data_IF_386831529377
#
_entry.id   IF_386831529377
#
_cell.length_a   1.000
_cell.length_b   1.000
_cell.length_c   1.000
_cell.angle_alpha   90.00
_cell.angle_beta   90.00
_cell.angle_gamma   90.00
#
_symmetry.space_group_name_H-M   'P 1'
#
loop_
_entity.id
_entity.type
_entity.pdbx_description
1 polymer ?
#
# COMPACT_ATOMS: atom_id res chain seq x y z
N UNK A 1 -4.12 3.16 17.45
CA UNK A 1 -3.29 3.05 18.44
C UNK A 1 -2.55 1.63 18.31
N UNK A 2 -2.66 0.85 17.57
CA UNK A 2 -2.73 -0.54 18.03
C UNK A 2 -0.97 -1.06 17.51
N UNK A 3 -0.98 -0.37 16.23
CA UNK A 3 0.51 -0.73 15.85
C UNK A 3 1.52 -0.27 16.37
N UNK A 4 1.37 0.89 16.88
CA UNK A 4 2.75 1.10 18.11
C UNK A 4 2.39 0.27 19.24
N UNK A 5 1.35 0.05 19.47
CA UNK A 5 1.28 -1.26 20.75
C UNK A 5 1.95 -2.33 20.51
N UNK A 6 1.79 -3.02 19.17
CA UNK A 6 2.55 -4.35 18.83
C UNK A 6 3.67 -3.82 18.34
N UNK A 7 4.15 -2.60 17.79
CA UNK A 7 5.69 -2.12 17.73
C UNK A 7 6.48 -2.00 19.28
N UNK A 8 5.54 -1.39 20.11
CA UNK A 8 6.18 -1.19 21.45
C UNK A 8 5.92 -2.63 22.53
N UNK A 9 5.48 -3.69 22.43
CA UNK A 9 4.76 -4.55 22.84
C UNK A 9 5.88 -5.28 22.70
N UNK A 10 6.57 -5.79 21.05
CA UNK A 10 7.07 -5.93 20.32
C UNK A 10 8.87 -5.99 21.20
N UNK A 11 9.31 -4.30 21.13
CA UNK A 11 9.98 -3.93 21.93
C UNK A 11 9.94 -4.30 23.31
N UNK A 12 9.10 -4.09 23.87
CA UNK A 12 9.65 -4.09 25.31
C UNK A 12 9.73 -5.53 25.77
N UNK A 13 9.01 -6.64 24.97
CA UNK A 13 9.19 -8.16 25.39
C UNK A 13 10.29 -8.48 24.70
N UNK A 14 11.30 -7.94 23.82
CA UNK A 14 12.21 -7.94 23.04
C UNK A 14 13.12 -7.46 24.06
N UNK A 15 13.15 -6.32 25.06
CA UNK A 15 13.85 -5.97 25.70
C UNK A 15 14.21 -6.83 27.06
N UNK A 16 12.79 -7.52 27.54
CA UNK A 16 12.79 -8.17 28.16
C UNK A 16 13.35 -9.58 27.98
N UNK A 17 13.39 -10.01 26.94
CA UNK A 17 14.05 -11.33 26.32
C UNK A 17 15.41 -10.96 26.98
N UNK A 18 15.82 -9.62 26.10
CA UNK A 18 17.65 -9.70 26.51
C UNK A 18 17.81 -9.89 27.66
N UNK A 19 16.98 -8.88 28.62
CA UNK A 19 17.21 -8.63 30.26
C UNK A 19 16.90 -9.83 30.70
N UNK A 20 16.01 -10.64 30.83
CA UNK A 20 15.67 -12.04 30.95
C UNK A 20 17.19 -13.07 31.07
N UNK A 21 17.22 -12.81 29.53
CA UNK A 21 18.04 -14.31 29.43
C UNK A 21 19.51 -13.77 29.64
N UNK A 22 19.83 -12.94 29.40
CA UNK A 22 21.34 -12.13 30.53
C UNK A 22 21.65 -12.71 31.82
N UNK A 23 20.46 -12.06 32.57
CA UNK A 23 20.31 -13.17 34.20
C UNK A 23 20.69 -14.63 34.15
N UNK A 24 19.85 -15.25 33.12
CA UNK A 24 19.93 -16.88 33.08
C UNK A 24 20.80 -17.57 32.96
N UNK A 25 21.87 -16.77 31.79
CA UNK A 25 22.89 -16.98 30.90
C UNK A 25 24.55 -16.44 32.03
N UNK A 26 24.05 -15.52 33.12
CA UNK A 26 25.46 -15.28 34.08
C UNK A 26 25.09 -16.49 35.28
N UNK A 27 23.43 -17.07 35.45
CA UNK A 27 23.08 -17.96 36.53
C UNK A 27 23.91 -19.31 35.93
N UNK A 28 23.73 -19.42 34.82
CA UNK A 28 24.45 -21.03 33.85
C UNK A 28 25.93 -20.84 34.45
N UNK A 29 26.25 -19.57 33.57
CA UNK A 29 28.01 -19.66 33.45
C UNK A 29 28.57 -19.74 35.25
N UNK A 30 27.74 -19.44 36.13
CA UNK A 30 28.42 -19.38 37.45
C UNK A 30 27.86 -20.66 37.83
N UNK A 31 27.04 -21.89 37.61
CA UNK A 31 26.71 -23.13 38.02
C UNK A 31 28.09 -23.80 36.92
N UNK A 32 28.73 -23.93 35.96
CA UNK A 32 29.16 -24.19 35.26
C UNK A 32 30.58 -24.00 35.40
N UNK A 33 30.93 -22.79 36.50
CA UNK A 33 32.10 -23.03 37.47
C UNK A 33 33.18 -21.68 36.46
N UNK A 34 32.50 -21.45 35.20
CA UNK A 34 33.25 -20.21 34.30
C UNK A 34 33.56 -19.18 34.92
N UNK A 35 32.95 -18.59 35.83
CA UNK A 35 32.99 -17.76 36.07
C UNK A 35 34.28 -17.11 37.57
N UNK A 36 34.70 -18.12 37.70
CA UNK A 36 35.72 -18.45 39.10
C UNK A 36 37.02 -18.40 38.50
N UNK A 37 37.72 -17.96 37.35
CA UNK A 37 38.86 -17.76 37.19
C UNK A 37 39.34 -16.46 36.80
N UNK A 38 40.82 -16.06 36.68
CA UNK A 38 41.18 -14.62 36.67
C UNK A 38 40.82 -13.62 34.82
N UNK A 39 40.07 -14.78 34.40
CA UNK A 39 39.79 -14.28 32.47
C UNK A 39 38.26 -14.19 32.50
N UNK A 40 37.80 -13.92 33.62
CA UNK A 40 35.84 -14.48 34.34
C UNK A 40 35.47 -13.31 33.58
N UNK A 41 36.09 -11.85 33.44
CA UNK A 41 35.95 -10.59 32.73
C UNK A 41 35.77 -10.53 31.36
N UNK A 42 36.60 -10.70 31.11
CA UNK A 42 36.72 -11.27 29.42
C UNK A 42 35.89 -12.21 28.57
N UNK A 43 35.58 -13.60 29.60
CA UNK A 43 35.04 -14.45 28.75
C UNK A 43 33.11 -13.59 29.22
N UNK A 44 32.85 -13.46 30.11
CA UNK A 44 31.31 -12.63 30.65
C UNK A 44 31.90 -11.84 29.81
N UNK A 45 32.55 -11.07 29.21
CA UNK A 45 32.12 -9.98 28.40
C UNK A 45 31.63 -10.49 26.81
N UNK A 46 32.77 -11.70 26.47
CA UNK A 46 32.36 -12.30 25.26
C UNK A 46 30.96 -12.86 25.17
N UNK A 47 30.79 -13.67 26.17
CA UNK A 47 29.17 -14.10 26.25
C UNK A 47 28.38 -12.99 26.41
N UNK A 48 28.52 -12.11 26.57
CA UNK A 48 27.25 -10.63 26.82
C UNK A 48 27.40 -10.35 25.30
N UNK A 49 28.15 -9.93 24.91
CA UNK A 49 28.80 -9.46 23.31
C UNK A 49 27.94 -10.35 22.40
N UNK A 50 28.11 -11.62 22.64
CA UNK A 50 27.74 -12.61 21.60
C UNK A 50 26.00 -12.93 21.68
N UNK A 51 25.46 -13.02 22.82
CA UNK A 51 24.07 -12.58 23.66
C UNK A 51 23.72 -11.66 22.72
N UNK A 52 23.71 -10.44 23.01
CA UNK A 52 23.48 -9.08 22.41
C UNK A 52 23.28 -9.43 20.91
N UNK A 53 24.55 -9.94 20.68
CA UNK A 53 24.59 -9.58 18.72
C UNK A 53 23.62 -10.54 18.21
N UNK A 54 23.26 -12.11 18.96
CA UNK A 54 22.30 -13.30 18.60
C UNK A 54 20.65 -12.71 18.61
N UNK A 55 20.54 -12.10 19.63
CA UNK A 55 19.22 -11.33 20.22
C UNK A 55 19.23 -10.37 19.17
N UNK A 56 20.48 -9.12 19.09
CA UNK A 56 19.92 -8.39 18.36
C UNK A 56 19.75 -8.09 16.90
N UNK A 57 20.44 -9.62 16.54
CA UNK A 57 20.07 -9.75 14.94
C UNK A 57 18.82 -11.11 14.49
N UNK A 58 18.45 -11.76 15.59
CA UNK A 58 17.35 -11.92 15.65
C UNK A 58 16.30 -11.41 15.61
N UNK A 59 15.99 -10.49 16.62
CA UNK A 59 15.22 -9.95 17.06
C UNK A 59 14.49 -8.83 15.53
N UNK A 60 15.92 -8.29 15.08
CA UNK A 60 15.86 -7.49 13.49
C UNK A 60 15.27 -8.50 12.50
N UNK A 61 15.56 -9.87 12.68
CA UNK A 61 15.56 -10.61 11.50
C UNK A 61 13.97 -10.62 11.48
N UNK A 62 13.55 -10.76 13.11
CA UNK A 62 12.08 -11.24 13.23
C UNK A 62 11.22 -9.83 13.06
N UNK A 63 11.51 -9.23 13.33
CA UNK A 63 11.20 -7.77 12.67
C UNK A 63 11.29 -7.43 11.43
N UNK A 64 12.07 -7.44 10.79
CA UNK A 64 11.82 -7.34 9.49
C UNK A 64 10.51 -8.49 9.03
N UNK A 65 10.77 -9.78 9.37
CA UNK A 65 9.89 -10.66 8.93
C UNK A 65 8.88 -10.09 9.03
N UNK A 66 7.94 -9.63 10.04
CA UNK A 66 6.91 -9.21 10.94
C UNK A 66 6.38 -7.50 9.85
N UNK A 67 7.44 -7.39 9.97
CA UNK A 67 7.41 -5.29 9.35
C UNK A 67 7.34 -5.51 7.89
N UNK A 68 8.52 -6.37 7.10
CA UNK A 68 9.14 -5.92 5.96
C UNK A 68 10.24 -4.78 5.59
N UNK A 69 10.45 -4.07 6.32
CA UNK A 69 11.53 -2.54 6.22
C UNK A 69 12.53 -2.80 5.04
N UNK A 70 13.27 -4.26 5.47
CA UNK A 70 14.04 -4.18 4.89
C UNK A 70 14.09 -5.10 3.24
N UNK A 71 12.70 -5.25 3.11
CA UNK A 71 12.30 -5.86 1.98
C UNK A 71 12.68 -5.01 0.26
N UNK A 72 12.79 -5.19 -0.52
CA UNK A 72 12.89 -4.34 -1.63
C UNK A 72 11.39 -4.16 -1.68
N UNK A 73 10.55 -2.88 -2.44
CA UNK A 73 9.07 -2.52 -2.24
C UNK A 73 8.72 -3.99 -3.16
N UNK A 74 7.55 -3.75 -3.56
CA UNK A 74 7.08 -4.84 -3.89
C UNK A 74 7.17 -4.78 -5.22
N UNK A 75 7.74 -6.33 -5.38
CA UNK A 75 7.92 -6.48 -6.91
C UNK A 75 7.42 -7.12 -7.27
N UNK A 76 6.88 -6.41 -8.86
CA UNK A 76 5.86 -6.65 -9.65
C UNK A 76 5.46 -7.85 -9.86
N UNK A 77 4.08 -8.11 -8.98
CA UNK A 77 3.27 -9.14 -8.36
C UNK A 77 3.36 -9.76 -10.18
N UNK A 78 3.39 -11.20 -9.96
CA UNK A 78 3.84 -12.42 -11.40
C UNK A 78 2.74 -12.36 -11.68
N UNK A 79 1.40 -11.95 -11.15
CA UNK A 79 0.10 -12.04 -12.23
C UNK A 79 0.05 -10.63 -12.76
N UNK A 80 0.89 -9.96 -13.31
CA UNK A 80 0.06 -9.12 -14.59
C UNK A 80 -0.77 -10.03 -15.49
N UNK A 81 -1.35 -8.88 -16.25
CA UNK A 81 -2.26 -9.49 -17.56
C UNK A 81 -1.32 -9.04 -18.31
N UNK A 82 -1.36 -10.10 -19.39
CA UNK A 82 -0.55 -10.30 -20.88
C UNK A 82 -1.22 -8.98 -21.95
N UNK A 83 -2.54 -9.47 -22.07
CA UNK A 83 -3.65 -8.70 -22.30
C UNK A 83 -4.78 -7.85 -21.92
N UNK A 84 -5.37 -7.09 -22.72
CA UNK A 84 -6.55 -6.66 -21.91
C UNK A 84 -7.65 -7.31 -21.39
N UNK A 85 -8.52 -7.56 -20.14
CA UNK A 85 -9.25 -8.34 -20.17
C UNK A 85 -10.42 -8.19 -20.89
N UNK A 86 -11.13 -8.92 -20.79
CA UNK A 86 -12.47 -9.15 -21.62
C UNK A 86 -13.82 -8.07 -21.30
N UNK A 87 -13.47 -8.22 -19.50
CA UNK A 87 -14.59 -7.31 -19.38
C UNK A 87 -14.37 -5.74 -19.26
N UNK A 88 -13.10 -5.24 -19.14
CA UNK A 88 -12.11 -4.08 -19.29
C UNK A 88 -12.39 -3.88 -20.71
N UNK A 89 -12.17 -4.71 -21.94
CA UNK A 89 -12.34 -4.33 -23.21
C UNK A 89 -13.88 -3.73 -23.92
N UNK A 90 -14.91 -4.50 -22.99
CA UNK A 90 -16.33 -4.47 -23.20
C UNK A 90 -16.52 -2.89 -22.41
N UNK A 91 -16.06 -2.43 -21.50
CA UNK A 91 -16.04 -1.36 -20.58
C UNK A 91 -15.62 -0.10 -21.20
N UNK A 92 -14.32 -0.30 -22.16
CA UNK A 92 -13.74 0.57 -23.22
C UNK A 92 -14.31 0.67 -24.66
N UNK A 93 -14.86 0.20 -25.02
CA UNK A 93 -16.06 0.17 -26.18
C UNK A 93 -17.26 1.42 -25.94
N UNK A 94 -17.23 2.14 -24.53
CA UNK A 94 -18.34 3.16 -24.00
C UNK A 94 -17.74 4.42 -24.20
N UNK A 95 -16.10 4.15 -24.61
CA UNK A 95 -15.43 5.75 -25.05
C UNK A 95 -15.02 5.89 -26.16
N UNK A 96 -14.91 7.18 -26.09
CA UNK A 96 -14.36 7.77 -27.23
C UNK A 96 -12.92 6.87 -28.34
N UNK A 97 -12.99 6.59 -29.31
CA UNK A 97 -11.24 6.22 -29.29
C UNK A 97 -10.59 7.00 -29.76
N UNK A 98 -9.48 6.09 -28.98
CA UNK A 98 -8.01 6.79 -28.91
C UNK A 98 -7.73 7.49 -30.82
N UNK A 99 -7.13 8.65 -30.60
CA UNK A 99 -6.32 9.21 -31.40
C UNK A 99 -5.15 8.71 -31.80
N UNK A 100 -4.53 8.46 -32.82
CA UNK A 100 -3.39 7.81 -33.52
C UNK A 100 -2.30 8.38 -32.41
N UNK A 101 -1.62 7.63 -32.00
CA UNK A 101 -0.31 8.04 -30.76
C UNK A 101 -1.25 8.20 -29.56
N UNK A 102 -2.14 8.50 -29.54
CA UNK A 102 -2.30 8.44 -27.78
C UNK A 102 -2.33 7.48 -26.77
N UNK A 103 -2.46 7.41 -25.57
CA UNK A 103 -2.65 6.69 -24.94
C UNK A 103 -3.64 6.74 -23.65
N UNK A 104 -4.46 5.54 -23.35
CA UNK A 104 -5.29 5.56 -22.13
C UNK A 104 -4.70 5.29 -21.16
N UNK A 105 -5.06 6.00 -20.12
CA UNK A 105 -5.00 4.96 -18.51
C UNK A 105 -5.88 4.60 -17.92
N UNK A 106 -6.46 3.93 -17.65
CA UNK A 106 -7.37 3.41 -17.08
C UNK A 106 -7.18 2.96 -15.54
N UNK A 107 -7.51 4.07 -14.52
CA UNK A 107 -7.71 3.14 -12.99
C UNK A 107 -8.99 2.93 -12.50
N UNK A 108 -8.67 1.72 -11.91
CA UNK A 108 -10.01 1.20 -10.73
C UNK A 108 -9.44 1.11 -9.83
N UNK A 109 -10.17 2.49 -9.12
CA UNK A 109 -10.45 2.73 -7.84
C UNK A 109 -10.75 2.12 -6.95
N UNK A 110 -10.69 2.04 -6.05
CA UNK A 110 -11.52 0.74 -4.89
C UNK A 110 -12.47 1.68 -4.34
N UNK A 111 -13.19 1.74 -3.27
CA UNK A 111 -14.28 2.46 -3.06
C UNK A 111 -13.46 4.25 -2.81
N UNK A 112 -14.30 5.26 -3.20
CA UNK A 112 -14.37 6.60 -3.41
C UNK A 112 -13.71 6.95 -1.98
N UNK A 113 -14.23 6.29 -1.01
CA UNK A 113 -13.57 6.49 0.53
C UNK A 113 -12.45 6.22 1.00
N UNK A 114 -11.89 5.41 0.12
CA UNK A 114 -10.34 4.57 0.67
C UNK A 114 -9.39 5.65 0.16
N UNK A 115 -8.16 5.63 1.30
CA UNK A 115 -7.37 6.53 1.21
C UNK A 115 -6.74 6.43 0.17
N UNK A 116 -6.69 5.15 -0.52
CA UNK A 116 -5.82 4.82 -1.90
C UNK A 116 -6.11 5.59 -3.24
N UNK A 117 -7.62 5.65 -2.99
CA UNK A 117 -8.61 6.27 -4.27
C UNK A 117 -8.02 7.57 -4.32
N UNK A 118 -8.40 8.28 -3.17
CA UNK A 118 -8.03 9.66 -3.19
C UNK A 118 -6.64 10.08 -2.98
N UNK A 119 -5.46 9.46 -2.73
CA UNK A 119 -4.59 9.52 -2.71
C UNK A 119 -3.65 9.79 -4.64
N UNK A 120 -4.26 8.64 -5.25
CA UNK A 120 -4.02 8.41 -6.52
C UNK A 120 -4.66 9.27 -7.42
N UNK A 121 -5.93 9.41 -6.49
CA UNK A 121 -6.20 10.95 -8.01
C UNK A 121 -6.11 12.43 -7.69
N UNK A 122 -5.15 12.41 -6.47
CA UNK A 122 -4.43 13.63 -6.07
C UNK A 122 -3.19 13.60 -7.07
N UNK A 123 -2.88 12.37 -6.86
CA UNK A 123 -1.33 12.22 -7.76
C UNK A 123 -1.71 12.69 -9.12
N UNK A 124 -2.72 11.80 -9.66
CA UNK A 124 -3.30 12.10 -11.19
C UNK A 124 -3.38 13.93 -11.46
N UNK A 125 -4.10 14.44 -10.07
CA UNK A 125 -4.14 15.67 -10.63
C UNK A 125 -2.92 16.60 -10.03
N UNK A 126 -1.89 16.28 -9.75
CA UNK A 126 -0.30 16.86 -9.85
C UNK A 126 -0.01 17.07 -10.91
N UNK A 127 -0.17 15.95 -11.79
CA UNK A 127 0.11 15.86 -13.30
C UNK A 127 -0.42 15.88 -14.30
N UNK A 128 -1.48 16.57 -13.62
CA UNK A 128 -2.52 16.36 -15.35
C UNK A 128 -2.48 17.32 -16.14
N UNK A 129 -2.05 18.45 -16.19
CA UNK A 129 -1.38 18.88 -17.43
C UNK A 129 -0.49 18.05 -18.00
N UNK A 130 0.83 17.81 -17.88
CA UNK A 130 2.07 16.98 -17.95
C UNK A 130 1.06 15.84 -18.64
N UNK A 131 -0.10 15.44 -18.17
CA UNK A 131 -0.67 13.99 -19.02
C UNK A 131 -1.36 14.29 -19.79
N UNK A 132 -2.18 15.31 -20.22
CA UNK A 132 -2.54 15.90 -21.25
C UNK A 132 -1.82 16.12 -22.61
N UNK A 133 -0.67 17.07 -21.91
CA UNK A 133 0.24 17.27 -23.15
C UNK A 133 1.49 15.76 -23.47
N UNK A 134 1.10 14.63 -23.09
CA UNK A 134 1.46 13.87 -23.58
C UNK A 134 0.72 12.70 -24.25
N UNK A 135 -0.81 13.46 -23.95
CA UNK A 135 -2.02 13.00 -24.80
C UNK A 135 -2.14 11.36 -23.74
N UNK A 136 -2.18 11.57 -22.91
CA UNK A 136 -2.21 10.80 -21.93
C UNK A 136 -4.14 10.69 -21.30
N UNK A 137 -5.01 10.18 -22.63
CA UNK A 137 -6.53 10.12 -22.38
C UNK A 137 -6.68 9.57 -20.97
N UNK A 138 -6.94 10.00 -19.17
CA UNK A 138 -6.93 9.66 -18.14
C UNK A 138 -8.74 9.31 -17.91
N UNK A 139 -9.19 8.04 -17.19
CA UNK A 139 -10.15 7.61 -16.84
C UNK A 139 -10.16 7.08 -15.47
N UNK A 140 -11.36 6.55 -14.81
CA UNK A 140 -11.36 6.39 -13.31
C UNK A 140 -12.95 5.62 -13.70
N UNK A 141 -12.83 4.45 -12.70
CA UNK A 141 -13.98 3.90 -12.46
C UNK A 141 -13.65 3.54 -10.91
N UNK A 142 -14.62 3.86 -9.93
CA UNK A 142 -14.74 4.21 -8.50
C UNK A 142 -15.78 3.52 -8.16
N UNK A 143 -15.32 2.69 -6.68
CA UNK A 143 -16.62 2.03 -6.20
C UNK A 143 -17.25 3.33 -5.24
N UNK A 144 -18.96 3.87 -5.67
CA UNK A 144 -19.58 4.28 -5.09
C UNK A 144 -20.43 4.66 -6.42
N UNK A 145 -21.32 5.32 -5.36
CA UNK A 145 -22.68 6.28 -5.97
C UNK A 145 -22.36 7.36 -6.49
N UNK A 146 -23.38 8.15 -6.69
CA UNK A 146 -23.56 9.39 -7.40
C UNK A 146 -23.09 10.47 -6.22
N UNK A 147 -23.32 10.49 -5.26
CA UNK A 147 -22.80 11.39 -3.65
C UNK A 147 -21.61 11.61 -3.71
N UNK A 148 -21.14 9.75 -3.11
CA UNK A 148 -19.94 9.39 -3.21
C UNK A 148 -18.79 10.00 -4.42
N UNK A 149 -19.54 10.09 -5.02
CA UNK A 149 -18.29 10.79 -6.67
C UNK A 149 -18.65 12.14 -7.13
N UNK A 150 -19.63 13.01 -7.02
CA UNK A 150 -19.69 14.13 -6.66
C UNK A 150 -19.01 14.86 -5.47
N UNK A 151 -18.44 14.47 -4.45
CA UNK A 151 -18.17 15.08 -3.01
C UNK A 151 -16.56 14.38 -3.95
N UNK A 152 -15.76 13.18 -4.07
CA UNK A 152 -14.64 12.64 -4.31
C UNK A 152 -14.17 13.72 -5.34
N UNK A 153 -15.01 14.17 -6.56
CA UNK A 153 -14.38 15.47 -7.60
C UNK A 153 -13.93 16.74 -6.96
N UNK A 154 -15.46 16.72 -6.23
CA UNK A 154 -14.91 18.15 -5.24
C UNK A 154 -13.81 18.42 -4.84
N UNK A 155 -13.39 17.18 -3.95
CA UNK A 155 -12.59 17.40 -2.66
C UNK A 155 -10.88 17.03 -3.62
N UNK A 156 -11.24 16.07 -4.78
CA UNK A 156 -9.52 15.57 -5.07
C UNK A 156 -9.28 16.88 -6.23
N UNK A 157 -10.31 17.13 -6.93
CA UNK A 157 -10.18 18.04 -8.17
C UNK A 157 -10.42 16.93 -9.41
N UNK A 158 -10.79 15.75 -9.35
CA UNK A 158 -10.51 14.76 -10.12
C UNK A 158 -12.04 14.97 -11.38
N UNK A 159 -11.63 15.16 -12.73
CA UNK A 159 -13.02 15.65 -13.17
C UNK A 159 -14.05 14.67 -13.69
N UNK A 160 -15.63 14.90 -13.35
CA UNK A 160 -16.63 13.56 -13.19
C UNK A 160 -16.80 13.35 -14.11
N UNK A 161 -16.83 13.90 -15.43
CA UNK A 161 -17.12 13.37 -16.94
C UNK A 161 -15.76 12.63 -17.15
N UNK A 162 -14.37 12.56 -16.16
CA UNK A 162 -13.67 11.20 -16.67
C UNK A 162 -13.40 10.32 -15.65
N UNK A 163 -14.61 10.27 -14.56
CA UNK A 163 -14.95 9.27 -13.68
C UNK A 163 -16.38 8.43 -13.76
N UNK A 164 -16.16 7.06 -13.57
CA UNK A 164 -17.05 6.13 -13.94
C UNK A 164 -17.31 5.95 -12.62
N UNK A 165 -18.80 5.15 -11.96
CA UNK A 165 -19.31 5.03 -10.71
C UNK A 165 -19.92 3.55 -10.47
N UNK A 166 -19.56 2.57 -9.97
CA UNK A 166 -19.67 1.24 -10.01
C UNK A 166 -20.07 1.05 -8.57
N UNK A 167 -21.39 1.25 -7.77
CA UNK A 167 -22.20 1.05 -6.90
C UNK A 167 -21.74 -0.52 -6.05
N UNK A 168 -21.56 -1.83 -6.98
CA UNK A 168 -21.63 -3.17 -6.74
C UNK A 168 -20.26 -3.56 -6.87
N UNK A 169 -19.26 -3.05 -7.01
CA UNK A 169 -17.88 -3.69 -7.59
C UNK A 169 -17.92 -4.43 -8.61
N UNK A 170 -18.94 -4.30 -9.31
CA UNK A 170 -18.66 -5.55 -10.53
C UNK A 170 -17.75 -5.43 -11.43
N UNK A 171 -16.63 -4.59 -12.15
CA UNK A 171 -15.68 -5.29 -12.88
C UNK A 171 -14.48 -5.39 -11.70
N UNK A 172 -14.63 -4.60 -11.10
CA UNK A 172 -13.51 -4.84 -9.68
C UNK A 172 -13.68 -6.52 -9.69
N UNK A 173 -14.93 -6.81 -9.49
CA UNK A 173 -15.02 -8.98 -8.90
C UNK A 173 -14.65 -9.65 -9.90
N UNK A 174 -15.18 -8.62 -11.48
CA UNK A 174 -15.32 -9.94 -12.26
C UNK A 174 -13.69 -9.49 -13.10
N UNK A 175 -13.06 -8.70 -12.73
CA UNK A 175 -11.44 -8.79 -13.22
C UNK A 175 -10.39 -9.46 -11.99
N UNK A 176 -10.98 -10.47 -11.11
CA UNK A 176 -10.58 -10.71 -9.98
C UNK A 176 -9.78 -9.71 -9.02
N UNK A 177 -9.66 -8.65 -8.84
CA UNK A 177 -9.43 -7.93 -8.05
C UNK A 177 -9.59 -8.52 -6.33
N UNK A 178 -8.34 -7.88 -5.64
CA UNK A 178 -8.34 -8.48 -4.42
C UNK A 178 -9.37 -7.93 -4.00
N UNK A 179 -10.40 -8.68 -3.38
CA UNK A 179 -11.71 -8.51 -2.22
C UNK A 179 -11.14 -8.46 -1.36
N UNK A 180 -10.24 -8.23 -0.66
CA UNK A 180 -10.15 -8.59 0.98
C UNK A 180 -9.71 -9.75 1.65
N UNK A 181 -9.72 -9.44 3.37
CA UNK A 181 -9.78 -10.61 3.89
C UNK A 181 -11.16 -11.07 4.49
N UNK A 182 -11.51 -12.58 4.45
CA UNK A 182 -13.07 -12.64 5.04
C UNK A 182 -12.61 -13.22 6.48
N UNK A 183 -14.22 -13.35 7.55
CA UNK A 183 -13.68 -14.03 8.66
C UNK A 183 -13.69 -13.24 9.77
N UNK A 184 -13.84 -11.81 10.11
CA UNK A 184 -13.49 -11.17 11.46
C UNK A 184 -14.46 -10.42 11.66
N UNK A 185 -15.58 -10.98 11.41
CA UNK A 185 -17.18 -10.55 12.24
C UNK A 185 -17.53 -9.09 11.25
N UNK A 186 -16.89 -8.94 9.92
CA UNK A 186 -17.49 -8.32 9.25
C UNK A 186 -16.78 -6.93 8.20
N UNK A 187 -17.13 -6.26 7.28
CA UNK A 187 -16.57 -5.49 6.71
C UNK A 187 -15.48 -4.64 6.85
N UNK A 188 -15.91 -3.94 8.43
CA UNK A 188 -15.20 -3.10 9.05
C UNK A 188 -13.88 -3.39 9.96
N UNK A 189 -14.33 -4.69 10.34
CA UNK A 189 -13.20 -5.82 11.07
C UNK A 189 -12.09 -5.97 9.76
N UNK A 190 -12.80 -6.64 8.95
CA UNK A 190 -12.08 -7.20 8.07
C UNK A 190 -10.76 -5.82 7.51
N UNK A 191 -11.75 -4.71 7.59
CA UNK A 191 -10.88 -3.48 7.15
C UNK A 191 -9.58 -3.31 7.95
N UNK A 192 -10.39 -2.71 9.39
CA UNK A 192 -9.26 -3.25 10.76
C UNK A 192 -8.09 -4.07 10.63
N UNK A 193 -8.55 -5.56 10.48
CA UNK A 193 -7.28 -6.47 10.58
C UNK A 193 -6.06 -6.31 8.99
N UNK A 194 -7.08 -5.33 8.05
CA UNK A 194 -6.18 -5.31 6.84
C UNK A 194 -5.10 -3.83 7.51
N UNK A 195 -5.99 -2.92 7.66
CA UNK A 195 -4.86 -1.45 8.46
C UNK A 195 -4.13 -2.55 9.53
N UNK A 196 -4.39 -3.28 10.30
CA UNK A 196 -3.17 -3.89 11.19
C UNK A 196 -1.96 -4.82 10.41
N UNK A 197 -2.31 -5.25 8.99
CA UNK A 197 -1.01 -5.73 8.54
C UNK A 197 -1.86 -6.98 8.14
N UNK A 198 -3.01 -7.46 8.47
CA UNK A 198 -3.20 -9.33 8.19
C UNK A 198 -4.37 -8.67 6.93
N UNK A 199 -3.65 -10.30 6.09
CA UNK A 199 -3.76 -10.08 4.85
C UNK A 199 -3.68 -9.49 3.30
N UNK A 200 -2.90 -8.13 4.17
CA UNK A 200 -2.77 -7.12 3.17
C UNK A 200 -1.07 -6.76 3.48
N UNK A 201 -0.61 -7.44 2.67
CA UNK A 201 1.25 -7.72 2.74
C UNK A 201 1.55 -5.83 2.59
N UNK A 202 2.76 -5.87 3.55
CA UNK A 202 3.49 -4.28 2.82
C UNK A 202 2.59 -2.82 3.18
N UNK A 203 1.40 -3.46 4.20
CA UNK A 203 0.51 -2.26 4.64
C UNK A 203 1.30 -1.19 5.55
N UNK A 204 1.78 -2.22 6.73
CA UNK A 204 2.47 -1.70 7.45
C UNK A 204 3.81 -0.92 7.05
N UNK A 205 4.56 -1.29 6.23
CA UNK A 205 5.49 -0.99 5.80
C UNK A 205 5.60 0.38 5.19
N UNK A 206 4.40 0.46 4.62
CA UNK A 206 4.15 1.47 3.48
C UNK A 206 3.81 2.88 4.37
N UNK A 207 2.32 2.87 5.53
CA UNK A 207 2.45 3.24 7.21
C UNK A 207 3.61 4.09 7.69
N UNK A 208 4.51 3.11 8.16
CA UNK A 208 5.66 3.50 8.70
C UNK A 208 6.90 4.19 7.37
N UNK A 209 6.54 4.20 6.22
CA UNK A 209 7.17 4.73 5.11
C UNK A 209 6.91 6.21 5.04
N UNK A 210 5.59 6.64 5.23
CA UNK A 210 4.81 7.82 5.46
C UNK A 210 5.35 8.71 6.34
N UNK A 211 5.92 7.86 7.34
CA UNK A 211 6.51 8.51 8.78
C UNK A 211 7.70 8.57 8.73
N UNK A 212 8.65 7.76 7.85
CA UNK A 212 10.12 7.75 7.85
C UNK A 212 10.30 8.44 6.96
N UNK A 213 9.56 8.69 5.52
CA UNK A 213 10.21 9.55 4.47
C UNK A 213 10.79 9.04 3.46
N UNK A 214 10.22 8.79 2.07
CA UNK A 214 11.61 8.05 1.39
C UNK A 214 10.89 8.79 -0.35
N UNK A 215 10.51 10.10 -0.65
CA UNK A 215 10.05 10.54 -1.76
C UNK A 215 10.59 11.60 -1.88
N UNK A 216 10.51 12.62 -2.68
CA UNK A 216 10.37 14.22 -2.99
C UNK A 216 10.34 14.99 -1.92
N UNK A 217 9.01 14.58 -1.42
CA UNK A 217 8.73 15.48 -0.15
C UNK A 217 8.86 15.00 0.94
N UNK A 218 9.06 16.29 1.94
CA UNK A 218 9.33 15.92 3.22
C UNK A 218 8.48 15.00 4.42
N UNK A 219 9.23 14.37 5.06
CA UNK A 219 7.65 13.47 5.96
C UNK A 219 6.79 13.78 6.56
N UNK A 220 6.92 15.39 6.76
CA UNK A 220 6.52 16.14 7.80
C UNK A 220 4.84 16.64 6.78
N UNK A 221 5.09 16.81 5.81
CA UNK A 221 4.22 17.34 4.49
C UNK A 221 2.83 16.07 4.10
N UNK A 222 3.78 14.92 3.63
CA UNK A 222 3.48 13.97 3.01
C UNK A 222 2.13 13.47 4.44
N UNK A 223 2.26 13.29 5.96
CA UNK A 223 1.73 13.11 6.59
C UNK A 223 0.69 13.96 6.95
N UNK A 224 0.94 15.48 6.75
CA UNK A 224 -0.10 16.02 6.57
C UNK A 224 -0.97 16.26 5.62
N UNK A 225 -0.92 16.11 4.27
CA UNK A 225 -1.85 15.48 3.50
C UNK A 225 -2.38 14.55 3.77
N UNK A 226 -2.21 13.03 4.13
CA UNK A 226 -2.67 11.84 4.76
C UNK A 226 -4.08 12.42 5.87
N UNK A 227 -3.18 13.00 7.08
CA UNK A 227 -4.10 13.05 7.78
C UNK A 227 -5.06 14.30 7.72
N UNK A 228 -4.96 14.90 6.18
CA UNK A 228 -6.12 16.18 5.79
C UNK A 228 -6.85 15.14 5.04
N UNK A 229 -6.63 14.18 4.48
CA UNK A 229 -7.42 12.74 3.61
C UNK A 229 -8.17 12.19 4.39
N UNK A 230 -7.31 12.06 5.31
CA UNK A 230 -8.20 11.21 6.89
C UNK A 230 -9.16 11.89 7.37
N UNK A 231 -9.64 13.06 7.31
CA UNK A 231 -10.32 14.24 8.02
C UNK A 231 -11.44 14.17 7.62
N UNK A 232 -10.78 14.86 6.08
CA UNK A 232 -12.05 14.59 5.17
C UNK A 232 -12.70 13.80 4.51
N UNK A 233 -12.09 12.34 4.70
CA UNK A 233 -12.89 10.93 4.21
C UNK A 233 -14.00 10.46 5.36
N UNK A 234 -12.92 10.72 6.74
CA UNK A 234 -13.68 10.31 8.12
C UNK A 234 -15.30 11.40 8.56
N UNK A 235 -14.98 12.63 8.55
CA UNK A 235 -15.82 13.33 8.47
C UNK A 235 -17.11 13.48 7.54
N UNK A 236 -17.01 12.81 6.26
CA UNK A 236 -18.18 12.76 5.49
C UNK A 236 -17.81 11.15 4.74
N UNK A 237 -17.74 10.13 5.68
CA UNK A 237 -17.89 8.46 5.77
C UNK A 237 -19.28 7.82 4.87
N UNK A 238 -20.18 8.15 5.60
CA UNK A 238 -21.52 7.98 4.89
C UNK A 238 -22.00 8.34 3.54
N UNK A 239 -21.01 9.14 3.19
CA UNK A 239 -21.25 9.94 1.80
C UNK A 239 -20.20 9.04 0.59
N UNK A 240 -18.83 9.01 1.49
CA UNK A 240 -18.06 8.37 0.16
C UNK A 240 -18.22 6.80 0.06
N UNK A 241 -18.58 5.89 1.32
CA UNK A 241 -18.96 4.60 1.43
C UNK A 241 -20.15 4.38 1.68
N UNK A 242 -20.70 4.56 0.51
CA UNK A 242 -22.48 4.47 0.63
C UNK A 242 -23.08 2.67 0.82
N UNK A 243 -22.13 1.89 0.14
CA UNK A 243 -21.95 0.60 0.83
C UNK A 243 -20.41 -0.35 1.27
N UNK A 244 -20.93 -0.57 2.62
CA UNK A 244 -19.77 -0.75 3.34
C UNK A 244 -19.35 -2.46 2.88
N UNK A 245 -19.83 -3.18 2.24
CA UNK A 245 -19.27 -4.31 1.52
C UNK A 245 -18.34 -4.29 0.43
N UNK A 246 -17.91 -3.45 0.42
CA UNK A 246 -16.71 -3.43 -0.91
C UNK A 246 -15.43 -2.73 -0.12
N UNK A 247 -15.18 -2.33 1.33
CA UNK A 247 -14.55 -1.10 1.62
C UNK A 247 -13.33 -1.94 1.70
N UNK A 248 -12.73 -3.69 1.48
CA UNK A 248 -11.98 -4.05 1.28
C UNK A 248 -11.37 -4.40 -0.25
N UNK A 249 -12.34 -4.05 -0.92
CA UNK A 249 -12.39 -4.41 -2.73
C UNK A 249 -11.33 -3.50 -3.13
N UNK A 250 -10.34 -3.68 -3.59
CA UNK A 250 -8.59 -3.27 -4.10
C UNK A 250 -8.59 -3.12 -5.69
N UNK A 251 -8.05 -1.77 -6.38
CA UNK A 251 -8.43 -1.63 -7.66
C UNK A 251 -7.20 -2.48 -8.57
N UNK A 252 -7.16 -0.92 -9.64
CA UNK A 252 -6.29 -1.71 -10.52
C UNK A 252 -5.74 -0.95 -11.41
N UNK A 253 -4.41 -0.36 -11.83
CA UNK A 253 -3.88 0.42 -13.33
C UNK A 253 -3.68 -0.48 -14.58
N UNK A 254 -4.29 0.67 -15.48
CA UNK A 254 -3.93 -0.16 -17.06
C UNK A 254 -3.40 0.88 -17.97
N UNK A 255 -2.82 0.93 -18.13
CA UNK A 255 -1.92 1.33 -19.99
C UNK A 255 -2.58 0.88 -21.09
N UNK A 256 -2.86 1.47 -22.09
CA UNK A 256 -3.25 1.08 -23.54
C UNK A 256 -3.18 1.60 -24.57
N UNK A 257 -2.99 1.71 -25.63
CA UNK A 257 -2.31 2.12 -26.67
C UNK A 257 -3.63 2.70 -27.95
N UNK A 258 -3.14 3.18 -28.57
CA UNK A 258 -4.52 3.47 -29.79
C UNK A 258 -4.50 2.12 -30.68
N UNK A 259 -3.93 1.35 -30.37
CA UNK A 259 -4.24 0.12 -31.02
C UNK A 259 -4.58 -0.83 -30.12
N UNK A 260 -5.16 -0.93 -28.71
CA UNK A 260 -6.08 -1.67 -27.59
C UNK A 260 -5.04 -3.16 -27.58
N UNK A 261 -3.74 -2.38 -27.29
CA UNK A 261 -2.89 -2.71 -26.55
C UNK A 261 -2.63 -2.57 -25.34
N UNK A 262 -1.91 -3.94 -23.92
CA UNK A 262 -1.84 -3.48 -23.32
C UNK A 262 -0.58 -3.02 -22.89
N UNK A 263 -0.20 -2.01 -22.31
CA UNK A 263 1.15 -1.56 -22.44
C UNK A 263 1.99 -1.85 -20.94
N UNK A 264 0.93 -1.43 -19.81
CA UNK A 264 1.36 -1.97 -18.38
C UNK A 264 -0.23 -2.12 -17.68
N UNK A 265 0.49 -2.92 -16.63
CA UNK A 265 -0.69 -3.20 -15.97
C UNK A 265 -0.02 -3.71 -14.40
N UNK A 266 -0.98 -3.06 -13.86
CA UNK A 266 -0.97 -2.97 -11.61
C UNK A 266 -2.26 -3.73 -11.35
N UNK A 267 -2.14 -4.96 -9.87
CA UNK A 267 -3.52 -5.68 -9.69
C UNK A 267 -2.80 -4.80 -7.79
N UNK A 268 -3.72 -4.29 -7.12
CA UNK A 268 -3.63 -3.90 -6.27
C UNK A 268 -2.90 -5.00 -5.49
N UNK A 269 -2.07 -5.51 -4.22
CA UNK A 269 -2.15 -6.22 -3.71
C UNK A 269 -2.44 -6.25 -1.63
N UNK A 270 -3.04 -5.11 -2.30
CA UNK A 270 -4.00 -4.76 -0.36
C UNK A 270 -3.73 -3.30 -0.83
N UNK A 271 -4.09 -2.98 0.82
CA UNK A 271 -4.30 -1.64 1.65
C UNK A 271 -2.62 -0.50 1.51
N UNK A 272 -2.66 0.52 0.87
CA UNK A 272 -1.75 1.51 0.29
C UNK A 272 -0.74 0.71 -0.85
N UNK A 273 -1.43 0.09 -1.34
CA UNK A 273 -0.47 -0.63 -2.65
C UNK A 273 -0.60 -0.44 -3.98
N UNK A 274 -1.44 1.04 -4.22
CA UNK A 274 -2.82 1.18 -5.29
C UNK A 274 -1.35 1.55 -6.72
N UNK A 275 -0.05 1.31 -6.79
CA UNK A 275 0.73 1.39 -7.51
C UNK A 275 2.96 0.96 -6.95
N UNK A 276 2.73 -0.13 -7.85
CA UNK A 276 4.35 -0.69 -7.52
C UNK A 276 5.57 0.52 -6.90
N UNK A 277 5.44 2.15 -7.54
CA UNK A 277 6.35 2.97 -6.86
C UNK A 277 5.62 4.10 -6.18
N UNK A 278 5.11 3.44 -4.45
CA UNK A 278 4.39 4.60 -3.86
C UNK A 278 4.71 5.50 -3.74
N UNK A 279 6.44 6.21 -3.72
CA UNK A 279 6.77 7.32 -3.71
C UNK A 279 6.71 8.16 -5.05
N UNK A 280 6.30 7.29 -5.97
CA UNK A 280 5.63 8.26 -7.24
C UNK A 280 4.95 7.20 -8.31
N UNK A 281 3.60 7.80 -7.95
CA UNK A 281 2.59 6.26 -8.74
C UNK A 281 2.59 6.01 -9.65
N UNK A 282 3.00 7.35 -10.43
CA UNK A 282 2.62 7.50 -12.10
C UNK A 282 4.32 6.94 -12.63
N UNK A 283 5.44 6.57 -11.92
CA UNK A 283 6.87 6.21 -12.50
C UNK A 283 6.70 5.66 -13.52
N UNK A 284 5.60 4.59 -13.65
CA UNK A 284 5.52 3.73 -15.14
C UNK A 284 5.33 4.22 -16.34
N UNK A 285 4.64 5.70 -16.03
CA UNK A 285 4.95 6.36 -17.85
C UNK A 285 5.65 6.74 -18.48
N UNK A 286 6.97 6.65 -17.41
CA UNK A 286 8.22 6.88 -18.10
C UNK A 286 9.06 5.67 -18.65
N UNK A 287 8.74 4.25 -18.30
CA UNK A 287 9.20 3.41 -18.08
C UNK A 287 8.74 2.81 -19.33
N UNK A 288 7.64 3.11 -20.20
CA UNK A 288 7.37 2.62 -21.27
C UNK A 288 7.51 3.60 -22.19
N UNK A 289 8.98 3.64 -22.71
CA UNK A 289 9.27 4.51 -23.62
C UNK A 289 8.48 4.87 -24.71
N UNK A 290 8.24 5.72 -25.81
CA UNK A 290 7.73 6.61 -26.32
C UNK A 290 7.92 5.31 -27.46
N UNK A 291 7.02 4.62 -28.04
CA UNK A 291 6.80 3.93 -29.65
C UNK A 291 6.34 4.84 -30.19
N UNK A 292 7.19 6.35 -30.06
CA UNK A 292 7.07 7.19 -31.36
C UNK A 292 8.42 6.92 -32.45
N UNK A 293 8.28 5.93 -32.78
CA UNK A 293 9.02 6.21 -34.61
C UNK A 293 7.95 5.49 -35.51
#
# INVERSE_FOLDING_TARGET
MTGNLQAIGFLLSWVLLWCLGAVALESVLGRAGLLSSGNSSVIVAVIVLAWTAAISLGGWALFNRITGLSQAGPQQPKDTWSSIPPQLEQWLTQLPPLVQGQRRLVVLLSQLGDFDSVEYAQALMQRWSELQDQGIDVRAIGIGDRGSGERFCQYTGFPAERLSLEPEAGLHRQLGLYSGIEGFGGPWQNLLAMCAGIGSPGTLREVLRGYHGGGQALPFWIASIRLRNMIEVLGHWRTYVPDERWMTQRGATFLINDQSELLYSWKDPGLLGFSATMSDPLSFLTLTPDLAH
#
